data_IF_988971752595
#
_entry.id   IF_988971752595
#
_cell.length_a   1.000
_cell.length_b   1.000
_cell.length_c   1.000
_cell.angle_alpha   90.00
_cell.angle_beta   90.00
_cell.angle_gamma   90.00
#
_symmetry.space_group_name_H-M   'P 1'
#
loop_
_entity.id
_entity.type
_entity.pdbx_description
1 polymer ?
#
# COMPACT_ATOMS: atom_id res chain seq x y z
N UNK A 1 42.43 -5.35 -46.34
CA UNK A 1 41.50 -4.42 -45.07
C UNK A 1 41.43 -5.12 -43.95
N UNK A 2 41.74 -5.36 -42.71
CA UNK A 2 41.50 -6.19 -42.09
C UNK A 2 40.31 -5.94 -41.14
N UNK A 3 39.02 -6.36 -41.21
CA UNK A 3 37.82 -6.24 -40.52
C UNK A 3 37.95 -6.54 -38.93
N UNK A 4 38.17 -5.46 -37.91
CA UNK A 4 38.03 -6.28 -36.52
C UNK A 4 36.62 -6.58 -36.41
N UNK A 5 36.42 -8.03 -35.97
CA UNK A 5 34.87 -8.35 -35.13
C UNK A 5 35.23 -8.01 -33.25
N UNK A 6 34.02 -7.33 -33.45
CA UNK A 6 34.07 -6.66 -32.02
C UNK A 6 32.91 -7.70 -31.44
N UNK A 7 33.45 -8.49 -30.64
CA UNK A 7 32.77 -9.48 -29.46
C UNK A 7 31.98 -8.96 -28.81
N UNK A 8 30.77 -8.44 -29.13
CA UNK A 8 29.71 -7.67 -28.50
C UNK A 8 29.42 -8.20 -27.14
N UNK A 9 29.04 -9.66 -27.00
CA UNK A 9 28.72 -10.68 -25.90
C UNK A 9 30.00 -10.86 -24.68
N UNK A 10 31.61 -10.29 -25.11
CA UNK A 10 32.27 -10.17 -24.24
C UNK A 10 32.48 -9.11 -23.52
N UNK A 11 32.12 -7.81 -24.53
CA UNK A 11 32.13 -6.60 -23.88
C UNK A 11 31.03 -6.72 -22.98
N UNK A 12 29.68 -6.93 -23.14
CA UNK A 12 28.26 -6.79 -22.39
C UNK A 12 28.87 -7.90 -20.85
N UNK A 13 29.87 -8.92 -21.06
CA UNK A 13 30.27 -9.47 -19.99
C UNK A 13 30.74 -9.10 -19.00
N UNK A 14 31.84 -7.90 -19.73
CA UNK A 14 32.78 -7.21 -18.93
C UNK A 14 31.90 -5.96 -17.96
N UNK A 15 31.03 -5.48 -18.83
CA UNK A 15 30.18 -4.13 -18.44
C UNK A 15 29.59 -5.01 -17.53
N UNK A 16 29.11 -6.15 -17.32
CA UNK A 16 27.78 -6.76 -16.21
C UNK A 16 28.55 -6.86 -14.89
N UNK A 17 30.03 -7.34 -15.43
CA UNK A 17 31.16 -7.44 -13.62
C UNK A 17 31.23 -6.24 -13.50
N UNK A 18 30.82 -5.57 -14.45
CA UNK A 18 31.63 -3.67 -13.75
C UNK A 18 31.22 -3.45 -12.71
N UNK A 19 31.58 -2.99 -11.31
CA UNK A 19 31.31 -2.78 -10.45
C UNK A 19 30.13 -1.23 -10.36
N UNK A 20 31.28 -0.26 -11.12
CA UNK A 20 30.63 1.08 -11.09
C UNK A 20 29.30 0.94 -11.77
N UNK A 21 28.87 -0.03 -13.07
CA UNK A 21 27.85 -0.02 -13.88
C UNK A 21 26.79 -0.27 -12.68
N UNK A 22 27.08 -1.36 -12.05
CA UNK A 22 26.49 -1.87 -10.91
C UNK A 22 26.21 -0.93 -9.92
N UNK A 23 26.76 -0.14 -9.65
CA UNK A 23 26.98 1.30 -8.67
C UNK A 23 25.71 2.27 -9.40
N UNK A 24 25.85 2.63 -10.31
CA UNK A 24 24.81 3.82 -11.54
C UNK A 24 23.76 2.95 -11.18
N UNK A 25 22.98 1.68 -11.63
CA UNK A 25 22.27 1.19 -11.58
C UNK A 25 21.25 1.21 -10.42
N UNK A 26 22.15 0.69 -9.07
CA UNK A 26 21.53 1.13 -7.94
C UNK A 26 21.09 2.05 -7.38
N UNK A 27 21.96 3.47 -8.03
CA UNK A 27 21.26 4.52 -7.67
C UNK A 27 20.01 4.67 -8.02
N UNK A 28 20.06 4.45 -9.60
CA UNK A 28 19.05 5.28 -10.59
C UNK A 28 17.89 4.27 -9.65
N UNK A 29 17.64 3.07 -9.47
CA UNK A 29 16.91 2.25 -8.69
C UNK A 29 16.19 2.82 -7.50
N UNK A 30 17.36 3.20 -6.91
CA UNK A 30 17.12 3.75 -5.68
C UNK A 30 15.93 5.46 -5.58
N UNK A 31 16.43 5.81 -6.79
CA UNK A 31 15.88 7.07 -6.56
C UNK A 31 14.72 6.96 -7.45
N UNK A 32 14.45 5.96 -8.13
CA UNK A 32 13.00 5.78 -8.72
C UNK A 32 12.26 5.35 -7.75
N UNK A 33 12.69 4.28 -6.64
CA UNK A 33 11.59 3.89 -6.05
C UNK A 33 11.78 4.44 -4.89
N UNK A 34 12.33 5.53 -4.38
CA UNK A 34 12.13 6.67 -3.52
C UNK A 34 10.72 7.42 -4.02
N UNK A 35 10.96 7.97 -5.56
CA UNK A 35 9.57 8.69 -5.45
C UNK A 35 8.74 8.01 -5.32
N UNK A 36 8.49 6.34 -6.45
CA UNK A 36 7.29 5.84 -6.32
C UNK A 36 6.53 5.40 -4.98
N UNK A 37 7.66 5.59 -3.82
CA UNK A 37 7.11 4.89 -2.17
C UNK A 37 6.37 6.16 -1.74
N UNK A 38 7.08 7.64 -2.38
CA UNK A 38 6.30 8.18 -1.64
C UNK A 38 4.85 8.62 -2.12
N UNK A 39 4.61 8.34 -3.69
CA UNK A 39 3.48 8.35 -4.63
C UNK A 39 2.77 7.49 -3.56
N UNK A 40 3.08 6.61 -3.38
CA UNK A 40 1.96 5.25 -2.58
C UNK A 40 1.92 5.60 -1.38
N UNK A 41 2.78 6.47 -0.84
CA UNK A 41 1.97 6.76 0.96
C UNK A 41 1.01 8.12 0.54
N UNK A 42 1.37 9.04 -0.39
CA UNK A 42 0.26 9.91 -0.44
C UNK A 42 -0.82 9.37 -1.11
N UNK A 43 -1.01 8.82 -2.10
CA UNK A 43 -2.08 7.93 -2.41
C UNK A 43 -3.17 7.12 -1.28
N UNK A 44 -2.35 6.73 -0.76
CA UNK A 44 -3.05 5.72 0.61
C UNK A 44 -3.91 7.14 1.63
N UNK A 45 -3.04 7.90 2.08
CA UNK A 45 -3.00 9.01 2.55
C UNK A 45 -4.51 9.95 2.51
N UNK A 46 -4.01 10.35 0.95
CA UNK A 46 -5.63 11.03 -0.05
C UNK A 46 -6.42 9.86 -0.04
N UNK A 47 -6.57 8.80 -0.25
CA UNK A 47 -7.50 7.97 -0.72
C UNK A 47 -8.84 7.84 0.85
N UNK A 48 -9.75 8.49 -0.34
CA UNK A 48 -11.31 8.79 0.60
C UNK A 48 -11.19 8.14 1.66
N UNK A 49 -11.34 6.59 2.09
CA UNK A 49 -11.56 6.17 2.94
C UNK A 49 -9.99 6.29 4.14
N UNK A 50 -9.12 6.82 3.39
CA UNK A 50 -7.64 7.00 4.34
C UNK A 50 -8.88 8.57 5.46
N UNK A 51 -8.65 9.68 4.49
CA UNK A 51 -9.75 10.73 4.47
C UNK A 51 -10.20 10.89 5.68
N UNK A 52 -11.57 9.83 5.36
CA UNK A 52 -12.62 9.60 6.03
C UNK A 52 -12.36 9.39 7.78
N UNK A 53 -11.17 8.11 7.83
CA UNK A 53 -10.65 7.84 9.21
C UNK A 53 -9.76 8.84 9.65
N UNK A 54 -9.13 9.40 9.04
CA UNK A 54 -8.36 10.47 9.55
C UNK A 54 -9.05 11.53 10.29
N UNK A 55 -10.26 12.08 9.48
CA UNK A 55 -10.57 13.32 9.92
C UNK A 55 -12.00 12.74 11.67
N UNK A 56 -11.80 11.70 11.17
CA UNK A 56 -12.19 11.10 12.91
C UNK A 56 -13.82 11.09 13.10
N UNK A 57 -14.42 11.33 14.47
CA UNK A 57 -15.85 10.98 14.69
C UNK A 57 -16.66 11.92 13.64
N UNK A 58 -16.69 13.33 13.15
CA UNK A 58 -17.00 14.33 13.06
C UNK A 58 -16.90 13.98 11.18
N UNK A 59 -16.17 13.33 10.49
CA UNK A 59 -15.93 12.97 9.35
C UNK A 59 -17.56 12.86 8.36
N UNK A 60 -17.78 13.50 6.89
CA UNK A 60 -18.50 12.96 6.49
C UNK A 60 -18.14 11.68 5.72
N UNK A 61 -19.01 11.06 5.63
CA UNK A 61 -19.17 9.31 4.62
C UNK A 61 -18.52 10.26 2.96
N UNK A 62 -17.18 10.38 3.05
CA UNK A 62 -15.89 10.62 1.88
C UNK A 62 -16.50 9.26 1.09
N UNK A 63 -15.97 8.21 1.69
CA UNK A 63 -15.76 6.88 0.85
C UNK A 63 -17.03 6.56 0.56
N UNK A 64 -18.03 6.88 0.16
CA UNK A 64 -19.28 6.24 -0.30
C UNK A 64 -19.49 4.79 0.81
N UNK A 65 -18.67 3.78 1.27
CA UNK A 65 -18.72 2.76 1.87
C UNK A 65 -19.73 2.56 2.73
N UNK A 66 -20.71 3.41 3.16
CA UNK A 66 -21.88 3.10 4.52
C UNK A 66 -23.10 3.71 3.62
N UNK A 67 -24.16 3.41 3.90
CA UNK A 67 -25.20 4.21 3.87
C UNK A 67 -25.23 5.61 4.63
N UNK A 68 -24.70 5.39 6.02
CA UNK A 68 -25.28 6.52 6.80
C UNK A 68 -23.82 6.30 8.02
N UNK A 69 -23.53 7.62 7.94
CA UNK A 69 -22.40 7.31 9.08
C UNK A 69 -20.88 8.05 8.41
N UNK A 70 -19.99 7.34 9.59
CA UNK A 70 -18.46 7.36 8.94
C UNK A 70 -17.59 6.30 9.46
N UNK A 71 -16.67 5.74 8.76
CA UNK A 71 -16.24 4.50 8.91
C UNK A 71 -14.89 4.88 10.33
N UNK A 72 -14.68 5.61 10.71
CA UNK A 72 -14.01 6.36 11.89
C UNK A 72 -14.82 6.12 13.07
N UNK A 73 -16.45 5.96 13.01
CA UNK A 73 -16.42 5.66 14.07
C UNK A 73 -17.90 4.07 13.70
N UNK A 74 -17.73 3.95 12.76
CA UNK A 74 -18.48 2.37 12.14
C UNK A 74 -17.31 1.50 13.00
N UNK A 75 -16.18 1.75 12.52
CA UNK A 75 -15.31 0.60 13.23
C UNK A 75 -14.53 0.48 14.73
N UNK A 76 -15.44 1.82 15.29
CA UNK A 76 -15.12 2.29 16.71
C UNK A 76 -13.90 2.02 16.76
N UNK A 77 -13.19 3.27 16.53
CA UNK A 77 -11.94 3.69 16.65
C UNK A 77 -12.24 4.76 17.77
N UNK A 78 -11.46 5.15 18.93
CA UNK A 78 -11.02 5.70 19.58
C UNK A 78 -10.89 7.56 19.41
N UNK A 79 -11.50 7.86 19.89
CA UNK A 79 -11.27 9.53 19.54
C UNK A 79 -9.89 10.17 19.73
N UNK A 80 -9.32 10.65 18.81
CA UNK A 80 -8.36 11.36 19.10
C UNK A 80 -6.80 10.17 18.78
N UNK A 81 -7.05 9.07 18.24
CA UNK A 81 -6.52 7.90 17.74
C UNK A 81 -6.74 8.08 15.95
N UNK A 82 -5.53 8.46 15.48
CA UNK A 82 -5.23 8.13 13.96
C UNK A 82 -5.03 7.09 13.66
N UNK A 83 -5.55 5.62 13.34
CA UNK A 83 -4.98 4.58 12.38
C UNK A 83 -4.12 4.59 11.16
N UNK A 84 -4.88 5.35 10.66
CA UNK A 84 -4.25 5.98 9.02
C UNK A 84 -2.80 6.01 9.48
N UNK A 85 -2.45 7.15 10.27
CA UNK A 85 -0.99 7.10 10.33
C UNK A 85 -0.15 5.99 11.00
N UNK A 86 -0.34 5.30 11.79
CA UNK A 86 0.25 3.79 12.25
C UNK A 86 0.45 3.10 11.25
N UNK A 87 -0.45 2.58 10.16
CA UNK A 87 -0.66 2.37 8.98
C UNK A 87 0.61 2.96 7.62
N UNK A 88 0.04 4.24 7.73
CA UNK A 88 1.16 4.94 6.80
C UNK A 88 2.54 4.76 7.44
N UNK A 89 3.04 4.81 8.59
CA UNK A 89 4.40 4.46 9.12
C UNK A 89 4.99 3.37 9.26
N UNK A 90 4.07 2.21 9.39
CA UNK A 90 4.25 0.56 9.14
C UNK A 90 4.89 0.89 7.61
N UNK A 91 3.97 0.93 6.43
CA UNK A 91 4.27 0.93 5.29
C UNK A 91 5.52 1.75 4.49
N UNK A 92 5.89 2.83 5.64
CA UNK A 92 7.01 3.55 5.13
C UNK A 92 7.93 2.63 5.77
N UNK A 93 8.11 1.67 6.56
CA UNK A 93 9.17 1.11 7.47
C UNK A 93 9.24 -0.08 6.92
N UNK A 94 8.33 -0.61 6.06
CA UNK A 94 8.04 -2.19 5.70
C UNK A 94 8.67 -2.43 4.68
N UNK A 95 8.07 -1.22 3.82
CA UNK A 95 8.25 -1.19 2.07
C UNK A 95 9.92 -0.71 1.94
N UNK A 96 10.78 -1.98 1.35
CA UNK A 96 12.24 -1.76 1.59
C UNK A 96 12.88 -2.08 0.38
N UNK A 97 13.50 -1.31 -0.46
CA UNK A 97 14.71 -2.27 -1.94
C UNK A 97 16.01 -2.19 -1.06
N UNK A 98 15.73 -4.21 -1.33
CA UNK A 98 16.93 -4.55 -1.22
C UNK A 98 18.41 -4.39 -1.82
N UNK A 99 19.48 -4.17 -1.06
CA UNK A 99 20.52 -3.60 -1.54
C UNK A 99 21.12 -4.58 -2.70
N UNK A 100 20.67 -6.05 -2.52
CA UNK A 100 21.58 -6.85 -3.29
C UNK A 100 21.06 -6.53 -5.10
N UNK A 101 21.50 -7.03 -5.82
CA UNK A 101 21.54 -6.80 -7.24
C UNK A 101 21.95 -7.49 -7.64
N UNK A 102 21.35 -8.66 -8.63
CA UNK A 102 21.62 -9.36 -9.42
C UNK A 102 21.40 -8.92 -10.73
N UNK A 103 22.99 -9.41 -12.03
CA UNK A 103 22.66 -8.98 -13.11
C UNK A 103 22.92 -10.61 -14.07
N UNK A 104 21.83 -10.54 -14.79
CA UNK A 104 22.15 -11.35 -16.02
C UNK A 104 22.22 -10.71 -17.49
N UNK A 105 22.93 -11.49 -18.16
CA UNK A 105 23.40 -11.56 -19.53
C UNK A 105 22.97 -12.52 -20.55
N UNK A 106 21.72 -11.83 -21.44
CA UNK A 106 20.82 -12.66 -22.06
C UNK A 106 20.80 -12.29 -23.51
N UNK A 107 21.28 -13.40 -24.57
CA UNK A 107 21.86 -13.03 -25.59
C UNK A 107 22.88 -11.90 -25.64
N UNK A 108 23.35 -11.62 -27.23
CA UNK A 108 24.20 -10.58 -27.65
C UNK A 108 24.49 -9.21 -27.07
N UNK A 109 23.46 -8.53 -26.87
CA UNK A 109 22.99 -7.37 -26.50
C UNK A 109 22.23 -6.95 -25.61
N UNK A 110 22.32 -7.77 -24.66
CA UNK A 110 20.78 -7.30 -23.59
C UNK A 110 21.67 -7.82 -21.91
N UNK A 111 21.96 -6.18 -21.41
CA UNK A 111 22.41 -6.86 -19.61
C UNK A 111 20.70 -6.37 -18.76
N UNK A 112 20.38 -7.61 -18.51
CA UNK A 112 19.25 -6.99 -17.33
C UNK A 112 19.97 -7.18 -15.96
N UNK A 113 19.10 -5.99 -15.00
CA UNK A 113 19.32 -5.84 -13.64
C UNK A 113 17.94 -5.87 -12.69
N UNK A 114 18.42 -6.88 -11.96
CA UNK A 114 17.21 -7.32 -10.71
C UNK A 114 17.33 -6.60 -9.96
N UNK A 115 16.74 -6.39 -9.21
CA UNK A 115 16.12 -5.62 -8.23
C UNK A 115 15.14 -6.36 -7.50
N UNK A 116 15.63 -6.49 -5.86
CA UNK A 116 14.39 -7.30 -4.97
C UNK A 116 13.76 -6.24 -4.26
N UNK A 117 12.45 -6.29 -3.96
CA UNK A 117 11.42 -5.05 -3.32
C UNK A 117 11.18 -6.28 -2.20
N UNK A 118 10.95 -5.64 -0.84
CA UNK A 118 10.49 -6.63 0.39
C UNK A 118 9.12 -5.59 0.45
N UNK A 119 8.18 -6.03 0.39
CA UNK A 119 6.90 -5.67 0.69
C UNK A 119 6.44 -6.02 2.19
N UNK A 120 5.59 -5.55 2.95
CA UNK A 120 5.01 -5.97 3.36
C UNK A 120 4.56 -7.64 4.16
N UNK A 121 4.40 -7.88 5.56
CA UNK A 121 3.97 -9.44 5.24
C UNK A 121 2.26 -9.15 6.19
N UNK A 122 1.02 -9.66 5.32
CA UNK A 122 -0.16 -9.73 5.50
C UNK A 122 -0.23 -9.62 6.86
N UNK A 123 0.26 -10.71 7.53
CA UNK A 123 -0.10 -11.07 9.16
C UNK A 123 0.30 -9.50 9.80
N UNK A 124 1.81 -8.97 9.61
CA UNK A 124 2.17 -7.77 10.32
C UNK A 124 1.09 -6.84 10.15
N UNK A 125 1.09 -7.08 8.89
CA UNK A 125 -0.41 -5.36 8.65
C UNK A 125 -1.54 -5.28 9.13
N UNK A 126 -1.93 -7.26 9.19
CA UNK A 126 -2.77 -7.07 10.03
C UNK A 126 -2.64 -7.02 11.97
N UNK A 127 -1.68 -7.30 12.50
CA UNK A 127 -1.31 -6.60 13.88
C UNK A 127 -0.93 -5.17 13.88
N UNK A 128 -0.90 -4.08 12.93
CA UNK A 128 -0.59 -2.78 13.14
C UNK A 128 -2.10 -2.58 12.98
N UNK A 129 -3.23 -3.24 12.34
CA UNK A 129 -4.28 -2.70 11.53
C UNK A 129 -5.40 -3.07 12.41
N UNK A 130 -5.44 -3.44 13.63
CA UNK A 130 -6.43 -4.33 14.37
C UNK A 130 -8.25 -3.57 14.53
N UNK A 131 -9.04 -4.61 13.84
CA UNK A 131 -10.09 -3.93 14.40
C UNK A 131 -10.54 -3.80 16.13
N UNK A 132 -11.07 -2.49 15.90
CA UNK A 132 -10.99 -2.14 17.71
C UNK A 132 -12.05 -3.04 18.45
N UNK A 133 -12.98 -4.08 17.69
CA UNK A 133 -13.58 -4.77 18.29
C UNK A 133 -13.88 -6.57 18.59
N UNK A 134 -12.78 -6.60 17.50
CA UNK A 134 -12.66 -7.98 16.49
C UNK A 134 -10.95 -8.80 16.86
N UNK A 135 -10.40 -8.95 17.62
CA UNK A 135 -9.11 -8.83 17.58
C UNK A 135 -8.50 -10.21 16.25
N UNK A 136 -7.41 -10.01 15.68
CA UNK A 136 -7.19 -11.42 14.62
C UNK A 136 -7.74 -10.81 13.69
N UNK A 137 -8.18 -9.95 13.19
CA UNK A 137 -8.96 -9.02 11.77
C UNK A 137 -8.57 -7.59 11.80
N UNK A 138 -7.87 -7.13 10.42
CA UNK A 138 -7.31 -6.20 10.46
C UNK A 138 -8.74 -5.39 9.61
N UNK A 139 -8.40 -3.75 9.95
CA UNK A 139 -9.94 -3.29 9.42
C UNK A 139 -9.29 -2.53 8.48
N UNK A 140 -7.98 -2.62 7.54
CA UNK A 140 -7.66 -2.27 6.22
C UNK A 140 -8.23 -3.47 5.81
N UNK A 141 -7.70 -4.52 5.65
CA UNK A 141 -8.22 -5.73 5.11
C UNK A 141 -10.17 -6.02 5.33
N UNK A 142 -10.13 -5.77 5.84
CA UNK A 142 -12.17 -5.91 5.73
C UNK A 142 -12.84 -4.97 5.14
N UNK A 143 -12.04 -3.59 5.50
CA UNK A 143 -12.57 -2.71 4.33
C UNK A 143 -12.86 -3.08 2.83
N UNK A 144 -11.53 -3.91 2.00
CA UNK A 144 -11.40 -4.42 0.85
C UNK A 144 -12.18 -5.38 0.81
N UNK A 145 -12.26 -6.42 1.78
CA UNK A 145 -12.82 -7.64 1.60
C UNK A 145 -14.69 -7.52 2.07
N UNK A 146 -14.89 -6.66 2.43
CA UNK A 146 -16.27 -6.47 3.13
C UNK A 146 -16.25 -6.81 4.59
N UNK A 147 -16.50 -6.16 5.53
CA UNK A 147 -17.01 -6.55 6.81
C UNK A 147 -18.06 -7.19 7.24
N UNK A 148 -17.90 -8.42 7.47
CA UNK A 148 -19.06 -9.35 8.08
C UNK A 148 -19.28 -8.62 9.24
N UNK A 149 -21.01 -8.87 9.32
CA UNK A 149 -21.48 -8.41 10.69
C UNK A 149 -22.24 -7.36 10.81
N UNK A 150 -21.87 -6.75 9.74
CA UNK A 150 -22.00 -4.85 9.43
C UNK A 150 -23.39 -4.71 8.72
N UNK A 151 -24.47 -5.68 9.30
CA UNK A 151 -25.67 -5.17 9.25
C UNK A 151 -26.31 -4.32 10.01
N UNK A 152 -25.52 -3.70 11.15
CA UNK A 152 -26.25 -3.36 12.51
C UNK A 152 -26.30 -1.83 11.90
N UNK A 153 -27.48 -1.06 12.41
CA UNK A 153 -27.68 0.55 12.29
C UNK A 153 -26.50 1.36 13.40
N UNK A 154 -26.32 1.96 13.50
CA UNK A 154 -25.12 3.32 14.00
C UNK A 154 -26.11 4.02 14.60
N UNK A 155 -26.60 3.92 15.72
CA UNK A 155 -26.99 5.49 16.17
C UNK A 155 -26.21 6.31 16.27
N UNK A 156 -26.36 7.07 15.41
CA UNK A 156 -25.27 8.64 15.71
C UNK A 156 -25.35 9.58 16.64
N UNK A 157 -26.28 9.44 17.56
CA UNK A 157 -26.47 10.18 19.06
C UNK A 157 -25.90 9.64 20.35
N UNK A 158 -25.92 8.64 20.29
CA UNK A 158 -24.61 7.65 21.31
C UNK A 158 -23.58 8.51 21.33
N UNK A 159 -23.05 9.03 22.50
CA UNK A 159 -22.40 9.95 22.78
C UNK A 159 -21.07 9.57 23.92
N UNK A 160 -21.90 8.29 24.54
CA UNK A 160 -21.22 7.29 25.16
C UNK A 160 -20.13 6.11 24.69
N UNK A 161 -19.98 6.49 23.42
CA UNK A 161 -19.11 5.64 22.55
C UNK A 161 -17.85 5.79 22.20
N UNK A 162 -17.16 4.93 22.05
CA UNK A 162 -16.06 4.85 21.88
C UNK A 162 -15.53 6.09 20.99
N UNK A 163 -15.44 6.55 20.30
CA UNK A 163 -15.58 7.19 19.01
C UNK A 163 -16.12 8.66 19.25
N UNK A 164 -17.06 8.97 20.63
CA UNK A 164 -17.22 10.08 20.65
C UNK A 164 -18.83 10.38 20.06
N UNK A 165 -19.35 9.36 19.02
CA UNK A 165 -20.05 9.06 17.93
C UNK A 165 -20.90 8.23 17.28
N UNK A 166 -21.96 7.66 17.52
CA UNK A 166 -22.53 6.39 17.19
C UNK A 166 -22.18 5.12 18.03
N UNK A 167 -23.24 4.41 18.30
CA UNK A 167 -22.89 3.03 18.64
C UNK A 167 -23.23 2.29 17.61
N UNK A 168 -22.96 0.60 17.16
CA UNK A 168 -22.96 -0.50 16.64
C UNK A 168 -24.87 -0.77 17.41
N UNK A 169 -25.99 -0.31 17.36
CA UNK A 169 -27.15 -1.10 17.63
C UNK A 169 -27.39 -3.06 17.20
N UNK A 170 -27.47 -3.74 17.86
CA UNK A 170 -28.09 -4.69 17.71
C UNK A 170 -29.28 -5.13 16.83
N UNK A 171 -29.49 -4.85 15.63
CA UNK A 171 -30.53 -4.74 14.50
C UNK A 171 -30.15 -5.13 13.18
N UNK A 172 -30.30 -5.47 12.32
CA UNK A 172 -30.01 -6.28 11.28
C UNK A 172 -30.92 -4.72 10.24
N UNK A 173 -30.40 -3.81 9.34
CA UNK A 173 -31.15 -3.48 8.91
C UNK A 173 -31.58 -4.16 7.69
N UNK A 174 -32.95 -3.92 6.96
CA UNK A 174 -32.34 -5.14 6.05
C UNK A 174 -31.81 -4.65 4.78
N UNK A 175 -31.31 -3.32 4.58
CA UNK A 175 -30.92 -3.06 2.94
C UNK A 175 -29.27 -2.30 3.64
N UNK A 176 -29.01 -2.22 4.59
CA UNK A 176 -27.65 -1.99 4.71
C UNK A 176 -26.45 -2.56 4.34
N UNK A 177 -26.11 -2.57 3.47
CA UNK A 177 -25.38 -3.48 2.59
C UNK A 177 -23.78 -2.37 2.71
N UNK A 178 -22.80 -3.15 3.28
CA UNK A 178 -21.36 -2.78 3.77
C UNK A 178 -20.97 -2.96 1.61
N UNK A 179 -20.35 -1.58 1.16
CA UNK A 179 -19.22 -1.90 -0.41
C UNK A 179 -18.28 -2.23 -0.29
N UNK A 180 -18.04 -3.40 -0.37
CA UNK A 180 -16.36 -3.45 -0.40
C UNK A 180 -15.69 -2.72 -1.38
N UNK A 181 -14.88 -2.18 -0.63
CA UNK A 181 -13.85 -1.34 -1.16
C UNK A 181 -12.30 -1.43 -1.38
N UNK A 182 -12.05 -1.26 -3.02
CA UNK A 182 -10.65 -1.15 -3.51
C UNK A 182 -10.08 -0.01 -2.63
N UNK A 183 -8.46 -0.72 -1.80
CA UNK A 183 -7.89 0.23 -0.96
C UNK A 183 -6.42 0.50 -0.97
N UNK A 184 -6.18 -0.68 0.14
CA UNK A 184 -4.26 -0.95 -0.10
C UNK A 184 -4.22 -1.72 -1.35
N UNK A 185 -4.61 -2.60 -1.58
CA UNK A 185 -4.15 -3.62 -2.63
C UNK A 185 -3.90 -3.00 -3.87
N UNK A 186 -4.90 -2.26 -4.31
CA UNK A 186 -4.52 -1.77 -5.47
C UNK A 186 -3.65 -0.51 -5.55
N UNK A 187 -3.08 -0.15 -4.48
CA UNK A 187 -1.94 0.70 -4.58
C UNK A 187 -0.66 -0.25 -4.29
N UNK A 188 -0.97 -0.69 -3.61
CA UNK A 188 0.38 -1.51 -3.85
C UNK A 188 0.58 -2.00 -5.09
N UNK A 189 -0.40 -2.89 -6.34
CA UNK A 189 -0.59 -3.49 -7.04
C UNK A 189 0.02 -2.51 -8.19
N UNK A 190 -0.75 -1.39 -8.02
CA UNK A 190 0.14 0.67 -8.51
C UNK A 190 1.27 0.82 -9.05
N UNK A 191 2.13 0.33 -7.84
CA UNK A 191 3.32 0.76 -7.23
C UNK A 191 4.38 -0.32 -7.70
N UNK A 192 4.05 -1.49 -7.52
CA UNK A 192 5.02 -2.64 -8.25
C UNK A 192 4.61 -2.41 -10.05
N UNK A 193 3.57 -1.95 -10.49
CA UNK A 193 3.10 -1.59 -12.00
C UNK A 193 4.35 -0.91 -12.34
N UNK A 194 4.32 0.73 -11.39
CA UNK A 194 5.05 1.79 -12.08
C UNK A 194 6.80 1.06 -11.71
N UNK A 195 7.30 0.58 -10.80
CA UNK A 195 8.61 -0.20 -10.53
C UNK A 195 8.77 -1.19 -12.16
N UNK A 196 7.83 -2.00 -11.90
CA UNK A 196 7.82 -2.97 -13.20
C UNK A 196 8.00 -1.87 -14.94
N UNK A 197 7.77 -0.87 -15.10
CA UNK A 197 8.24 -0.01 -16.17
C UNK A 197 8.93 0.22 -16.89
N UNK A 198 9.32 -0.56 -18.26
CA UNK A 198 10.69 -0.19 -18.84
C UNK A 198 10.92 1.08 -18.98
N UNK A 199 11.80 1.67 -18.52
CA UNK A 199 12.66 3.17 -18.46
C UNK A 199 13.58 2.97 -19.89
N UNK A 200 13.28 3.61 -20.61
CA UNK A 200 14.31 3.43 -21.77
C UNK A 200 15.88 4.59 -21.04
N UNK A 201 16.96 4.37 -21.22
CA UNK A 201 17.84 5.29 -20.64
C UNK A 201 17.82 6.37 -21.65
N UNK A 202 17.72 7.83 -21.29
CA UNK A 202 17.60 9.24 -22.23
C UNK A 202 19.06 9.32 -21.82
#
# INVERSE_FOLDING_TARGET
MARAKINMRSINQLVSKSGAWKKQAQIKMAKIFAAEKIKLLAMFENHPVSEEISDGPDASNKSGTLSSGNLFSFIGFQKGKNPVSEVSAFLAAAIKLNKTVKTNVSGKNKVTVSHTIKLPNPQTLQAISPMPWEPGKSWVTSIESGISGFSNYMDKLSKASRSGRGIQVKGKVRSAQYQPTPYLTPLIANFIRELKKPRRNV
#
